data_IF_277943093662
#
_entry.id   IF_277943093662
#
_cell.length_a   1.000
_cell.length_b   1.000
_cell.length_c   1.000
_cell.angle_alpha   90.00
_cell.angle_beta   90.00
_cell.angle_gamma   90.00
#
_symmetry.space_group_name_H-M   'P 1'
#
loop_
_entity.id
_entity.type
_entity.pdbx_description
1 polymer ?
#
# COMPACT_ATOMS: atom_id res chain seq x y z
N UNK A 1 -2.61 -5.87 -2.83
CA UNK A 1 -3.07 -4.79 -1.36
C UNK A 1 -4.20 -4.05 -1.96
N UNK A 2 -5.09 -4.30 -1.66
CA UNK A 2 -6.68 -3.43 -1.71
C UNK A 2 -6.89 -2.79 -0.55
N UNK A 3 -7.20 -1.17 -0.93
CA UNK A 3 -7.39 -0.41 -0.43
C UNK A 3 -8.77 0.19 -0.03
N UNK A 4 -9.07 -0.59 1.23
CA UNK A 4 -10.86 -0.43 2.03
C UNK A 4 -11.45 0.83 2.16
N UNK A 5 -10.32 1.46 3.56
CA UNK A 5 -10.80 2.53 3.96
C UNK A 5 -9.32 3.05 4.12
N UNK A 6 -9.62 4.51 4.53
CA UNK A 6 -8.35 5.54 4.43
C UNK A 6 -7.83 6.03 3.40
N UNK A 7 -6.08 6.06 4.16
CA UNK A 7 -5.32 7.03 3.11
C UNK A 7 -3.84 6.30 3.38
N UNK A 8 -2.89 6.08 2.48
CA UNK A 8 -1.55 5.39 2.94
C UNK A 8 -0.40 5.94 1.72
N UNK A 9 0.20 6.17 2.10
CA UNK A 9 1.77 6.30 1.04
C UNK A 9 2.49 4.61 1.44
N UNK A 10 2.60 4.56 0.14
CA UNK A 10 3.93 3.25 0.25
C UNK A 10 5.31 3.32 -0.18
N UNK A 11 6.28 2.84 -0.01
CA UNK A 11 7.65 2.64 -1.07
C UNK A 11 7.56 1.15 -1.00
N UNK A 12 8.24 0.04 -2.51
CA UNK A 12 8.32 -0.81 -2.99
C UNK A 12 9.76 -1.33 -2.55
N UNK A 13 10.12 -1.98 -2.32
CA UNK A 13 11.49 -2.35 -1.85
C UNK A 13 12.30 -2.18 -2.95
N UNK A 14 13.50 -1.01 -3.29
CA UNK A 14 14.09 -1.04 -4.45
C UNK A 14 13.94 0.24 -5.08
N UNK A 15 12.46 0.95 -4.46
CA UNK A 15 12.14 1.89 -5.37
C UNK A 15 12.23 3.14 -3.89
N UNK A 16 12.93 4.18 -5.02
CA UNK A 16 12.85 5.40 -4.19
C UNK A 16 11.62 6.39 -4.64
N UNK A 17 10.61 5.97 -4.93
CA UNK A 17 8.95 6.45 -5.39
C UNK A 17 8.54 5.76 -4.25
N UNK A 18 7.85 7.08 -3.48
CA UNK A 18 6.71 6.74 -2.72
C UNK A 18 5.17 7.13 -3.21
N UNK A 19 3.87 6.41 -3.41
CA UNK A 19 3.33 6.66 -4.23
C UNK A 19 1.70 6.25 -2.95
N UNK A 20 0.80 7.54 -3.22
CA UNK A 20 -0.16 7.24 -2.17
C UNK A 20 -1.39 6.58 -3.08
N UNK A 21 -1.85 5.95 -1.80
CA UNK A 21 -3.37 5.28 -2.38
C UNK A 21 -4.34 5.61 -1.16
N UNK A 22 -5.59 5.71 -1.64
CA UNK A 22 -6.72 5.58 -1.06
C UNK A 22 -7.81 4.64 -1.55
N UNK A 23 -8.60 4.85 -0.49
CA UNK A 23 -10.05 3.80 -0.59
C UNK A 23 -10.34 3.78 -1.99
N UNK A 24 -10.61 2.27 -2.48
CA UNK A 24 -10.95 1.92 -3.69
C UNK A 24 -9.69 1.40 -4.67
N UNK A 25 -8.13 2.32 -4.46
CA UNK A 25 -7.08 1.93 -5.29
C UNK A 25 -6.49 0.41 -4.84
N UNK A 26 -5.61 -0.29 -5.43
CA UNK A 26 -4.57 -1.67 -5.19
C UNK A 26 -3.38 -0.90 -5.79
N UNK A 27 -2.52 -1.27 -5.27
CA UNK A 27 -1.07 -2.24 -5.93
C UNK A 27 -0.98 -3.80 -5.71
N UNK A 28 0.12 -3.82 -6.30
CA UNK A 28 0.85 -5.01 -6.24
C UNK A 28 2.19 -5.00 -5.72
N UNK A 29 2.54 -6.56 -4.97
CA UNK A 29 3.74 -6.77 -4.24
C UNK A 29 4.12 -7.93 -4.87
N UNK A 30 5.58 -7.58 -5.57
CA UNK A 30 6.24 -8.48 -5.60
C UNK A 30 6.83 -9.71 -5.24
N UNK A 31 6.80 -11.03 -5.34
CA UNK A 31 7.11 -12.25 -4.85
C UNK A 31 8.77 -11.86 -4.36
N UNK A 32 8.58 -12.69 -2.74
CA UNK A 32 10.20 -12.23 -2.37
C UNK A 32 10.55 -10.59 -2.26
N UNK A 33 9.72 -10.15 -2.27
CA UNK A 33 9.71 -8.18 -1.84
C UNK A 33 8.63 -8.03 -0.53
N UNK A 34 8.97 -6.78 -0.57
CA UNK A 34 8.46 -5.86 0.29
C UNK A 34 7.83 -4.67 0.44
N UNK A 35 7.50 -4.18 0.86
CA UNK A 35 6.87 -2.88 0.73
C UNK A 35 6.90 -1.58 2.58
N UNK A 36 7.59 -0.47 2.11
CA UNK A 36 7.21 0.12 3.50
C UNK A 36 5.78 0.59 3.51
N UNK A 37 5.26 1.28 4.28
CA UNK A 37 3.77 1.84 4.39
C UNK A 37 3.69 2.24 5.58
N UNK A 38 3.13 3.85 5.36
CA UNK A 38 2.85 4.96 6.25
C UNK A 38 1.76 5.87 6.00
N UNK A 39 0.66 5.88 7.10
CA UNK A 39 -0.25 6.43 7.44
C UNK A 39 -0.49 7.65 8.35
N UNK A 40 -0.31 8.83 7.32
CA UNK A 40 -0.44 9.99 8.05
C UNK A 40 -1.34 10.32 8.88
N UNK A 41 -2.57 10.03 8.61
CA UNK A 41 -3.57 10.37 9.60
C UNK A 41 -4.57 9.47 9.65
N UNK A 42 -5.19 9.38 11.31
CA UNK A 42 -6.63 8.34 11.00
C UNK A 42 -6.51 6.73 10.94
N UNK A 43 -6.64 5.84 10.31
CA UNK A 43 -6.79 4.72 10.06
C UNK A 43 -6.62 3.95 8.33
N UNK A 44 -6.19 3.90 8.07
CA UNK A 44 -5.75 2.59 6.64
C UNK A 44 -6.54 1.70 7.26
N UNK A 45 -7.24 0.79 6.55
CA UNK A 45 -7.57 -0.76 6.32
C UNK A 45 -7.61 -0.84 4.67
N UNK A 46 -7.49 -2.55 4.48
CA UNK A 46 -6.95 -3.25 3.38
C UNK A 46 -7.42 -4.74 3.59
N UNK A 47 -7.21 -5.33 2.05
CA UNK A 47 -7.17 -6.52 1.78
C UNK A 47 -5.87 -7.32 1.00
N UNK A 48 -5.31 -7.82 1.70
CA UNK A 48 -3.88 -8.38 1.05
C UNK A 48 -4.70 -9.84 0.53
N UNK A 49 -4.83 -9.75 -0.55
CA UNK A 49 -4.87 -10.71 -1.71
C UNK A 49 -3.57 -11.64 -2.22
N UNK A 50 -3.73 -13.08 -2.44
CA UNK A 50 -2.57 -13.54 -3.25
C UNK A 50 -3.51 -14.40 -4.76
N UNK A 51 -2.75 -13.77 -5.62
CA UNK A 51 -2.94 -14.03 -7.02
C UNK A 51 -2.21 -14.41 -7.99
#
# INVERSE_FOLDING_TARGET
>A
MEITAGTCTIQLAGSTEEMTYATGTFFDVPGNSGFDIHVDNGIAEYICSYL
#
